data_IF_649864780722
#
_entry.id   IF_649864780722
#
_cell.length_a   1.000
_cell.length_b   1.000
_cell.length_c   1.000
_cell.angle_alpha   90.00
_cell.angle_beta   90.00
_cell.angle_gamma   90.00
#
_symmetry.space_group_name_H-M   'P 1'
#
loop_
_entity.id
_entity.type
_entity.pdbx_description
1 polymer ?
#
# COMPACT_ATOMS: atom_id res chain seq x y z
N UNK A 1 -4.65 -17.38 -4.83
CA UNK A 1 -5.70 -17.12 -4.23
C UNK A 1 -5.99 -15.67 -5.12
N UNK A 2 -7.52 -15.34 -4.59
CA UNK A 2 -8.17 -13.86 -4.67
C UNK A 2 -7.84 -12.65 -4.17
N UNK A 3 -6.98 -11.71 -4.75
CA UNK A 3 -7.37 -10.45 -4.40
C UNK A 3 -8.27 -9.25 -4.63
N UNK A 4 -8.83 -9.12 -3.48
CA UNK A 4 -9.69 -7.65 -3.59
C UNK A 4 -9.27 -6.63 -3.32
N UNK A 5 -9.34 -5.53 -3.96
CA UNK A 5 -8.40 -4.35 -3.17
C UNK A 5 -9.96 -3.03 -3.61
N UNK A 6 -10.81 -3.33 -2.52
CA UNK A 6 -11.86 -1.66 -3.25
C UNK A 6 -12.62 -2.51 -4.36
N UNK A 7 -12.97 -3.44 -4.77
CA UNK A 7 -13.64 -4.06 -5.94
C UNK A 7 -12.96 -4.50 -6.62
N UNK A 8 -11.72 -3.81 -6.70
CA UNK A 8 -10.78 -4.33 -7.61
C UNK A 8 -10.26 -5.88 -7.20
N UNK A 9 -10.72 -7.00 -8.62
CA UNK A 9 -10.67 -8.30 -7.96
C UNK A 9 -9.37 -8.92 -9.13
N UNK A 10 -8.68 -10.07 -8.74
CA UNK A 10 -7.83 -10.79 -9.04
C UNK A 10 -7.36 -11.73 -8.79
N UNK A 11 -6.57 -12.78 -9.63
CA UNK A 11 -6.26 -14.09 -9.03
C UNK A 11 -5.02 -14.22 -9.43
N UNK A 12 -4.11 -13.96 -8.35
CA UNK A 12 -2.98 -14.17 -8.39
C UNK A 12 -1.92 -15.08 -7.54
N UNK A 13 -0.51 -15.57 -7.68
CA UNK A 13 -0.36 -16.88 -7.10
C UNK A 13 0.46 -16.16 -5.56
N UNK A 14 0.18 -14.78 -5.39
CA UNK A 14 0.41 -13.87 -4.03
C UNK A 14 1.05 -12.71 -4.24
N UNK A 15 1.37 -12.10 -2.91
CA UNK A 15 1.49 -10.44 -2.66
C UNK A 15 3.08 -10.79 -2.23
N UNK A 16 3.81 -9.38 -2.39
CA UNK A 16 4.96 -8.62 -1.16
C UNK A 16 4.74 -7.71 -1.24
N UNK A 17 4.76 -7.14 -0.04
CA UNK A 17 4.77 -5.67 0.86
C UNK A 17 6.09 -5.81 0.87
N UNK A 18 6.98 -4.41 0.23
CA UNK A 18 7.92 -3.68 0.28
C UNK A 18 8.28 -2.84 1.17
N UNK A 19 9.06 -2.59 2.46
CA UNK A 19 9.92 -1.61 2.80
C UNK A 19 11.33 -0.96 1.92
N UNK A 20 11.72 -0.14 1.09
CA UNK A 20 13.06 -0.10 0.66
C UNK A 20 13.67 1.17 1.45
N UNK A 21 14.77 0.52 1.33
CA UNK A 21 16.11 1.77 2.42
C UNK A 21 15.31 2.10 3.87
N UNK A 22 15.19 0.88 4.34
CA UNK A 22 14.33 1.67 5.89
C UNK A 22 14.58 2.64 6.37
N UNK A 23 15.92 2.38 6.47
CA UNK A 23 16.36 3.59 7.25
C UNK A 23 16.23 5.20 6.78
N UNK A 24 16.02 5.85 5.20
CA UNK A 24 14.87 6.62 5.10
C UNK A 24 13.38 6.48 5.38
N UNK A 25 12.71 5.62 5.45
CA UNK A 25 11.47 5.54 5.62
C UNK A 25 11.08 6.60 6.64
N UNK A 26 9.69 6.99 6.67
CA UNK A 26 8.74 7.46 7.55
C UNK A 26 8.59 6.49 8.70
N UNK A 27 8.34 6.94 9.81
CA UNK A 27 7.59 6.67 10.90
C UNK A 27 6.17 5.65 10.57
N UNK A 28 5.41 6.61 9.44
CA UNK A 28 4.13 5.80 9.14
C UNK A 28 4.63 4.59 8.02
N UNK A 29 5.22 4.61 7.39
CA UNK A 29 5.79 3.65 6.54
C UNK A 29 6.80 2.71 7.56
N UNK A 30 7.52 2.15 8.54
CA UNK A 30 7.11 1.19 9.33
C UNK A 30 5.62 1.05 10.06
N UNK A 31 4.83 2.20 10.30
CA UNK A 31 3.72 1.73 11.38
C UNK A 31 3.29 0.77 9.89
N UNK A 32 3.45 0.42 8.82
CA UNK A 32 2.19 -0.21 7.97
C UNK A 32 2.87 -1.26 7.37
N UNK A 33 4.48 -1.20 7.68
CA UNK A 33 5.07 -2.37 7.41
C UNK A 33 4.99 -3.30 8.52
N UNK A 34 5.01 -2.87 9.76
CA UNK A 34 4.84 -3.43 11.24
C UNK A 34 3.74 -4.28 11.59
N UNK A 35 2.80 -3.51 10.59
CA UNK A 35 1.05 -4.01 11.13
C UNK A 35 1.25 -5.28 10.39
N UNK A 36 2.05 -5.59 9.60
CA UNK A 36 2.05 -6.74 8.08
C UNK A 36 3.00 -8.17 9.26
N UNK A 37 3.67 -7.59 9.84
CA UNK A 37 4.21 -8.74 10.72
C UNK A 37 3.50 -9.66 11.91
N UNK A 38 2.29 -9.54 11.84
CA UNK A 38 0.98 -10.43 12.81
C UNK A 38 0.68 -11.05 11.78
N UNK A 39 0.49 -11.35 10.65
CA UNK A 39 -0.33 -12.26 9.60
C UNK A 39 -0.02 -13.51 9.83
N UNK A 40 -0.48 -14.35 9.77
CA UNK A 40 0.02 -15.68 9.83
C UNK A 40 0.53 -16.23 8.72
N UNK A 41 1.43 -16.76 8.49
CA UNK A 41 1.91 -18.04 7.28
C UNK A 41 2.11 -16.56 6.10
N UNK A 42 2.78 -15.54 6.72
CA UNK A 42 3.44 -15.01 5.82
C UNK A 42 5.48 -14.49 5.70
N UNK A 43 6.10 -15.02 5.00
CA UNK A 43 7.40 -15.35 4.81
C UNK A 43 7.84 -13.83 4.92
N UNK A 44 8.98 -13.78 5.43
CA UNK A 44 10.05 -12.63 6.12
C UNK A 44 11.52 -12.96 5.21
N UNK A 45 11.52 -11.80 4.49
CA UNK A 45 13.04 -11.61 3.97
C UNK A 45 13.59 -10.36 4.27
N UNK A 46 14.59 -10.29 4.82
CA UNK A 46 15.65 -9.37 5.28
C UNK A 46 16.71 -8.72 4.65
N UNK A 47 16.90 -7.77 3.90
CA UNK A 47 18.45 -7.39 3.30
C UNK A 47 18.81 -6.34 4.02
N UNK A 48 19.94 -5.65 3.21
CA UNK A 48 20.56 -4.52 4.09
C UNK A 48 19.83 -3.39 3.40
N UNK A 49 19.05 -3.25 2.11
CA UNK A 49 18.50 -2.45 1.70
C UNK A 49 16.80 -1.98 1.20
N UNK A 50 16.30 -3.36 1.67
CA UNK A 50 14.83 -4.11 1.84
C UNK A 50 14.44 -4.99 2.62
N UNK A 51 12.99 -4.60 2.68
CA UNK A 51 12.42 -5.79 3.50
C UNK A 51 11.32 -6.38 2.99
N UNK A 52 10.60 -7.61 2.67
CA UNK A 52 9.58 -7.90 1.76
C UNK A 52 9.13 -9.10 2.90
N UNK A 53 7.92 -8.80 2.75
CA UNK A 53 6.49 -9.86 3.41
C UNK A 53 6.11 -10.43 2.13
N UNK A 54 6.08 -11.63 2.36
CA UNK A 54 5.56 -12.42 1.18
C UNK A 54 4.03 -13.38 1.82
N UNK A 55 2.64 -12.91 0.94
CA UNK A 55 1.32 -13.97 1.31
C UNK A 55 0.92 -13.85 0.16
N UNK A 56 0.96 -15.67 0.38
CA UNK A 56 0.25 -16.47 -0.73
C UNK A 56 -0.82 -16.97 -0.42
N UNK A 57 -1.45 -16.81 0.70
CA UNK A 57 -3.15 -17.01 0.94
C UNK A 57 -3.99 -15.75 1.02
N UNK A 58 -5.20 -16.37 0.44
CA UNK A 58 -6.20 -15.07 0.68
C UNK A 58 -6.55 -14.21 1.91
N UNK A 59 -6.49 -15.25 3.17
CA UNK A 59 -6.73 -14.34 4.60
C UNK A 59 -5.26 -14.00 4.97
N UNK A 60 -4.63 -14.53 4.21
CA UNK A 60 -3.52 -13.20 4.61
C UNK A 60 -3.49 -11.86 4.43
N UNK A 61 -3.94 -12.18 2.98
CA UNK A 61 -4.55 -11.14 1.93
C UNK A 61 -4.92 -9.43 2.69
N UNK A 62 -6.22 -10.44 3.37
CA UNK A 62 -7.55 -9.71 3.72
C UNK A 62 -7.05 -9.07 4.92
N UNK A 63 -6.33 -9.98 6.12
CA UNK A 63 -5.83 -9.29 7.19
C UNK A 63 -4.69 -8.00 6.85
N UNK A 64 -3.63 -8.51 5.78
CA UNK A 64 -3.04 -6.96 5.47
C UNK A 64 -4.15 -6.03 5.22
N UNK A 65 -5.01 -5.94 4.17
CA UNK A 65 -5.86 -5.06 3.76
C UNK A 65 -6.19 -4.17 5.23
N UNK A 66 -7.16 -5.17 5.82
CA UNK A 66 -7.47 -4.63 7.19
C UNK A 66 -6.47 -4.33 8.01
N UNK A 67 -5.06 -4.27 8.09
CA UNK A 67 -4.05 -4.07 9.38
C UNK A 67 -3.63 -2.54 8.53
N UNK A 68 -3.78 -2.75 7.41
CA UNK A 68 -2.73 -1.00 6.47
C UNK A 68 -4.11 -0.05 6.75
N UNK A 69 -5.62 -0.37 6.39
CA UNK A 69 -6.52 -0.02 6.81
C UNK A 69 -6.44 0.99 8.06
N UNK A 70 -6.49 -0.08 8.84
CA UNK A 70 -6.28 0.43 10.42
C UNK A 70 -5.24 1.27 10.59
N UNK A 71 -4.10 1.37 10.12
CA UNK A 71 -3.04 2.17 10.54
C UNK A 71 -3.20 3.67 9.56
N UNK A 72 -4.02 3.62 8.87
CA UNK A 72 -3.73 4.75 7.59
C UNK A 72 -5.31 5.54 8.48
N UNK A 73 -6.46 4.97 8.51
CA UNK A 73 -7.31 5.68 9.50
C UNK A 73 -6.98 6.35 11.03
N UNK A 74 -6.25 5.74 11.41
CA UNK A 74 -5.92 5.75 12.83
C UNK A 74 -4.61 7.48 12.50
N UNK A 75 -4.08 7.19 11.41
CA UNK A 75 -2.92 8.05 11.39
C UNK A 75 -4.19 9.67 10.91
N UNK A 76 -5.24 9.62 9.78
CA UNK A 76 -6.28 10.32 9.45
C UNK A 76 -6.72 10.91 10.75
N UNK A 77 -7.36 10.10 11.56
CA UNK A 77 -7.99 10.49 12.70
C UNK A 77 -6.68 11.76 13.41
N UNK A 78 -5.56 11.38 13.66
CA UNK A 78 -4.83 12.03 14.80
C UNK A 78 -4.92 13.74 14.26
N UNK A 79 -5.49 13.65 12.86
CA UNK A 79 -4.97 15.12 12.43
C UNK A 79 -6.51 15.95 12.79
N UNK A 80 -7.39 15.04 13.45
CA UNK A 80 -8.78 15.76 13.71
C UNK A 80 -8.82 16.02 15.31
N UNK A 81 -7.75 15.34 15.82
CA UNK A 81 -7.21 15.73 17.76
C UNK A 81 -6.43 16.93 17.39
N UNK A 82 -5.84 17.48 16.57
CA UNK A 82 -4.78 18.49 16.31
C UNK A 82 -5.22 19.88 16.49
N UNK A 83 -6.80 20.55 15.79
CA UNK A 83 -6.77 21.98 15.03
C UNK A 83 -8.01 21.30 14.05
N UNK A 84 -8.71 22.44 13.73
CA UNK A 84 -9.85 22.26 12.41
C UNK A 84 -9.21 22.39 10.88
N UNK A 85 -7.63 22.86 11.16
CA UNK A 85 -7.29 23.34 9.77
C UNK A 85 -6.52 22.02 9.03
N UNK A 86 -5.84 21.31 9.41
CA UNK A 86 -5.64 19.71 8.77
C UNK A 86 -6.57 18.66 8.64
N UNK A 87 -6.94 18.58 6.90
CA UNK A 87 -7.35 17.27 6.80
C UNK A 87 -6.78 16.22 5.71
N UNK A 88 -6.69 15.32 6.95
CA UNK A 88 -5.75 14.04 6.23
C UNK A 88 -6.57 12.97 4.93
N UNK A 89 -6.26 12.61 3.98
CA UNK A 89 -6.55 11.99 3.57
C UNK A 89 -5.59 10.94 3.00
N UNK A 90 -6.01 9.51 2.06
CA UNK A 90 -4.99 8.77 1.48
C UNK A 90 -5.53 7.96 0.23
N UNK A 91 -5.06 7.89 -0.81
CA UNK A 91 -5.30 6.19 -1.66
C UNK A 91 -4.31 5.36 -2.32
N UNK A 92 -5.01 4.78 -2.81
CA UNK A 92 -3.95 3.71 -3.19
C UNK A 92 -3.70 4.45 -5.02
N UNK A 93 -2.51 4.83 -5.33
CA UNK A 93 -2.10 4.43 -6.95
C UNK A 93 -1.71 2.99 -7.36
N UNK A 94 -2.39 2.73 -8.62
CA UNK A 94 -1.95 1.66 -9.08
C UNK A 94 -1.47 1.69 -10.37
N UNK A 95 -0.06 0.89 -10.56
CA UNK A 95 0.67 0.96 -11.84
C UNK A 95 0.42 -0.28 -12.09
N UNK A 96 0.44 -0.73 -13.64
CA UNK A 96 0.41 -1.90 -14.44
C UNK A 96 0.79 -1.69 -15.62
N UNK A 97 1.89 -2.81 -16.36
CA UNK A 97 2.22 -2.79 -17.40
C UNK A 97 1.30 -3.28 -18.33
N UNK A 98 -0.11 -3.48 -18.26
CA UNK A 98 -0.92 -4.94 -18.87
C UNK A 98 -1.77 -4.44 -19.73
N UNK A 99 -2.15 -5.09 -20.61
CA UNK A 99 -3.21 -4.94 -21.52
C UNK A 99 -4.98 -5.21 -20.93
N UNK A 100 -5.73 -4.88 -21.21
CA UNK A 100 -7.41 -4.60 -20.77
C UNK A 100 -7.65 -6.26 -20.25
N UNK A 101 -6.73 -7.11 -20.46
CA UNK A 101 -6.77 -8.46 -20.22
C UNK A 101 -6.14 -8.90 -18.98
N UNK A 102 -5.04 -8.48 -18.16
CA UNK A 102 -4.13 -8.29 -17.61
C UNK A 102 -2.56 -9.36 -18.16
N UNK A 103 -2.21 -9.19 -18.95
CA UNK A 103 -1.16 -9.24 -19.86
C UNK A 103 -0.13 -8.36 -19.85
N UNK A 104 1.17 -8.78 -20.09
CA UNK A 104 2.19 -7.68 -20.67
C UNK A 104 2.57 -7.73 -22.02
N UNK A 105 3.50 -6.96 -22.12
CA UNK A 105 2.81 -6.80 -23.97
C UNK A 105 4.08 -7.80 -24.24
N UNK A 106 4.49 -9.14 -23.65
CA UNK A 106 4.79 -10.21 -24.19
C UNK A 106 3.74 -11.14 -24.27
N UNK A 107 2.68 -10.92 -23.76
CA UNK A 107 1.38 -12.25 -23.37
C UNK A 107 1.50 -12.61 -21.67
N UNK A 108 2.41 -12.31 -20.66
CA UNK A 108 2.45 -13.31 -19.77
C UNK A 108 1.43 -12.26 -18.77
N UNK A 109 0.94 -13.01 -17.76
CA UNK A 109 0.22 -12.81 -16.48
C UNK A 109 1.12 -11.66 -16.06
N UNK A 110 1.09 -10.06 -16.02
CA UNK A 110 2.20 -9.48 -15.58
C UNK A 110 1.39 -8.94 -14.12
N UNK A 111 2.90 -8.61 -13.38
CA UNK A 111 2.44 -8.09 -11.94
C UNK A 111 1.69 -6.64 -12.02
N UNK A 112 0.73 -6.40 -10.97
CA UNK A 112 0.80 -5.16 -10.84
C UNK A 112 1.14 -4.49 -9.31
N UNK A 113 1.80 -3.13 -8.91
CA UNK A 113 1.74 -2.70 -8.09
C UNK A 113 1.00 -1.43 -7.26
N UNK A 114 1.25 -1.77 -6.23
CA UNK A 114 -0.08 -0.74 -5.50
C UNK A 114 1.02 0.45 -4.53
N UNK A 115 1.03 1.68 -4.66
CA UNK A 115 1.49 2.66 -3.80
C UNK A 115 0.77 3.31 -3.05
N UNK A 116 0.66 3.80 -2.01
CA UNK A 116 0.21 4.80 -0.85
C UNK A 116 1.00 6.52 -1.10
N UNK A 117 -0.64 7.42 -1.42
CA UNK A 117 -0.58 8.63 -1.52
C UNK A 117 -0.88 9.05 -0.47
N UNK A 118 -0.63 10.32 0.02
CA UNK A 118 -1.00 10.97 1.06
C UNK A 118 -1.35 12.24 0.23
N UNK A 119 -2.44 12.46 1.33
CA UNK A 119 -2.97 14.28 0.84
C UNK A 119 -3.57 15.04 1.85
N UNK A 120 -2.90 16.02 2.82
CA UNK A 120 -2.80 16.91 3.50
C UNK A 120 -3.40 18.58 2.79
N UNK A 121 -4.56 18.66 3.44
CA UNK A 121 -5.58 19.59 3.08
C UNK A 121 -5.30 20.73 4.42
N UNK A 122 -5.02 22.21 4.54
CA UNK A 122 -4.39 22.91 4.93
C UNK A 122 -4.94 24.04 4.62
N UNK A 123 -6.16 24.16 4.95
CA UNK A 123 -7.16 25.50 4.44
C UNK A 123 -8.37 25.39 5.07
N UNK A 124 -8.75 26.57 5.63
CA UNK A 124 -9.91 27.37 5.96
C UNK A 124 -11.56 27.40 4.74
N UNK A 125 -12.08 27.25 5.30
CA UNK A 125 -13.49 27.50 4.23
C UNK A 125 -13.16 28.63 3.60
N UNK A 126 -12.66 29.50 3.00
CA UNK A 126 -12.59 30.35 1.78
C UNK A 126 -11.04 30.20 1.56
N UNK A 127 -9.92 29.92 2.02
CA UNK A 127 -8.87 29.51 1.73
C UNK A 127 -8.48 28.98 0.69
N UNK A 128 -7.48 29.91 -0.26
CA UNK A 128 -6.80 28.83 -1.47
C UNK A 128 -5.90 28.13 -1.30
N UNK A 129 -5.12 27.64 0.06
CA UNK A 129 -4.42 26.66 0.37
C UNK A 129 -4.63 25.56 -0.55
N UNK A 130 -3.51 25.31 -1.61
CA UNK A 130 -3.45 23.97 -2.08
C UNK A 130 -2.90 22.85 -1.38
N UNK A 131 -3.83 22.04 -1.20
CA UNK A 131 -3.30 20.63 -0.61
C UNK A 131 -2.03 19.75 -0.90
N UNK A 132 -1.46 19.44 -0.21
CA UNK A 132 0.32 19.08 -0.99
C UNK A 132 -0.26 17.08 -0.56
N UNK A 133 -0.11 16.50 -2.10
CA UNK A 133 0.45 15.11 -1.85
C UNK A 133 1.35 14.76 -1.79
N UNK A 134 1.79 13.34 -0.50
CA UNK A 134 3.65 13.12 -0.61
C UNK A 134 2.62 11.35 -0.99
N UNK A 135 3.88 10.96 -1.82
CA UNK A 135 4.11 9.45 -2.01
C UNK A 135 4.84 8.90 -1.09
N UNK A 136 4.45 7.62 -0.52
CA UNK A 136 5.22 6.87 0.49
C UNK A 136 6.12 6.00 -0.21
N UNK A 137 7.06 6.74 -0.92
CA UNK A 137 8.20 5.79 -1.96
C UNK A 137 9.23 4.97 -0.92
N UNK A 138 9.14 4.35 0.04
CA UNK A 138 9.76 3.62 1.17
C UNK A 138 8.74 2.31 1.23
N UNK A 139 7.27 2.41 0.59
CA UNK A 139 6.50 1.55 1.04
C UNK A 139 5.62 0.97 -0.68
N UNK A 140 5.38 -0.05 -0.46
CA UNK A 140 4.69 -0.62 -1.86
C UNK A 140 4.43 -1.98 -1.62
N UNK A 141 3.35 -2.63 -2.56
CA UNK A 141 2.80 -3.68 -2.92
C UNK A 141 3.20 -4.48 -3.97
N UNK A 142 3.52 -5.38 -4.73
CA UNK A 142 3.75 -5.83 -5.69
C UNK A 142 2.71 -7.54 -5.43
N UNK A 143 1.68 -7.46 -6.71
CA UNK A 143 1.12 -8.27 -6.56
C UNK A 143 1.57 -9.22 -8.01
N UNK A 144 1.74 -10.79 -7.77
CA UNK A 144 2.45 -11.26 -8.53
C UNK A 144 1.46 -11.57 -9.57
N UNK A 145 2.05 -11.43 -10.90
CA UNK A 145 2.02 -12.23 -12.04
C UNK A 145 1.94 -13.33 -11.77
N UNK A 146 0.99 -14.39 -12.89
CA UNK A 146 1.52 -16.07 -12.67
C UNK A 146 2.58 -16.40 -13.26
N UNK A 147 3.26 -17.40 -12.51
CA UNK A 147 4.69 -17.92 -12.98
C UNK A 147 3.91 -19.07 -14.19
N UNK A 148 4.23 -19.73 -14.68
CA UNK A 148 4.02 -20.42 -16.39
C UNK A 148 3.94 -21.84 -15.44
#
# INVERSE_FOLDING_TARGET
>A
MRVDLFGLTMDTPGTTFYLWSPWRCSALEHKLFESLRTIPNASLEAAADEVRIHITDAKGWKAAVQNLSRVLKGWQEEATDGGKEERRGWRWLLEADVDGAGYDMQGEKSSFWAYLRLSLDRGGVGEAEKGEDIDLNGFGVQVWGQQE
#
